data_IF_754810272100
#
_entry.id   IF_754810272100
#
_cell.length_a   1.000
_cell.length_b   1.000
_cell.length_c   1.000
_cell.angle_alpha   90.00
_cell.angle_beta   90.00
_cell.angle_gamma   90.00
#
_symmetry.space_group_name_H-M   'P 1'
#
loop_
_entity.id
_entity.type
_entity.pdbx_description
1 polymer ?
#
# COMPACT_ATOMS: atom_id res chain seq x y z
N UNK A 1 -14.39 10.48 -4.43
CA UNK A 1 -13.28 10.49 -3.41
C UNK A 1 -11.79 10.24 -3.52
N UNK A 2 -10.83 10.81 -2.90
CA UNK A 2 -9.58 11.10 -2.93
C UNK A 2 -9.40 10.15 -1.71
N UNK A 3 -8.17 9.05 -1.99
CA UNK A 3 -7.69 8.51 -0.60
C UNK A 3 -6.01 7.72 -1.00
N UNK A 4 -5.34 8.75 0.10
CA UNK A 4 -3.96 8.76 0.14
C UNK A 4 -3.80 6.98 0.98
N UNK A 5 -2.84 6.65 0.65
CA UNK A 5 -2.26 4.93 1.13
C UNK A 5 -1.38 5.03 1.67
N UNK A 6 -0.58 4.85 2.29
CA UNK A 6 0.92 4.66 3.17
C UNK A 6 0.96 3.65 2.96
N UNK A 7 1.85 2.74 2.48
CA UNK A 7 2.22 1.39 2.52
C UNK A 7 4.01 1.17 1.85
N UNK A 8 4.29 -0.18 2.29
CA UNK A 8 5.09 -1.13 1.92
C UNK A 8 4.59 -2.40 0.87
N UNK A 9 5.43 -2.73 0.46
CA UNK A 9 5.24 -3.80 0.15
C UNK A 9 5.61 -5.12 0.50
N UNK A 10 6.56 -4.79 1.16
CA UNK A 10 6.82 -6.16 2.34
C UNK A 10 5.71 -6.14 3.96
N UNK A 11 4.72 -5.26 4.03
CA UNK A 11 4.08 -4.88 5.04
C UNK A 11 2.94 -6.08 4.88
N UNK A 12 2.72 -7.20 5.47
CA UNK A 12 1.28 -7.71 5.58
C UNK A 12 0.33 -7.56 5.65
N UNK A 13 0.28 -5.79 6.54
CA UNK A 13 -1.20 -4.91 6.82
C UNK A 13 -1.30 -4.81 5.55
N UNK A 14 -0.61 -4.12 4.78
CA UNK A 14 -0.68 -3.45 3.83
C UNK A 14 -1.47 -4.20 2.78
N UNK A 15 -0.89 -5.22 2.52
CA UNK A 15 -1.73 -6.37 1.40
C UNK A 15 -3.01 -6.50 1.96
N UNK A 16 -3.06 -6.56 2.98
CA UNK A 16 -4.75 -7.14 3.78
C UNK A 16 -5.63 -6.16 3.37
N UNK A 17 -5.04 -4.69 3.80
CA UNK A 17 -6.06 -3.48 3.83
C UNK A 17 -6.45 -3.34 2.41
N UNK A 18 -4.94 -3.43 1.74
CA UNK A 18 -5.37 -2.82 0.00
C UNK A 18 -6.60 -3.93 -0.47
N UNK A 19 -6.96 -5.54 0.03
CA UNK A 19 -7.48 -6.46 -0.70
C UNK A 19 -8.56 -5.62 -0.27
N UNK A 20 -9.11 -5.68 1.28
CA UNK A 20 -10.51 -5.08 1.98
C UNK A 20 -10.92 -4.25 0.95
N UNK A 21 -10.05 -2.80 0.43
CA UNK A 21 -10.37 -1.37 0.23
C UNK A 21 -11.00 -1.93 -1.41
N UNK A 22 -10.26 -2.60 -1.77
CA UNK A 22 -10.02 -2.79 -3.08
C UNK A 22 -11.77 -3.81 -3.71
N UNK A 23 -11.94 -4.56 -2.30
CA UNK A 23 -13.06 -5.50 -2.64
C UNK A 23 -14.86 -4.42 -2.11
N UNK A 24 -14.65 -3.54 -1.32
CA UNK A 24 -15.09 -2.88 -0.95
C UNK A 24 -15.72 -1.32 -1.96
N UNK A 25 -14.69 -1.38 -2.59
CA UNK A 25 -14.82 -0.58 -3.70
C UNK A 25 -15.71 -1.15 -4.91
N UNK A 26 -15.43 -2.44 -5.47
CA UNK A 26 -16.00 -3.04 -6.21
C UNK A 26 -17.56 -3.32 -5.36
N UNK A 27 -17.42 -3.63 -4.23
CA UNK A 27 -19.09 -4.01 -3.59
C UNK A 27 -20.27 -2.79 -3.87
N UNK A 28 -19.28 -1.69 -3.40
CA UNK A 28 -20.05 -0.08 -3.20
C UNK A 28 -20.58 0.28 -4.30
N UNK A 29 -19.40 0.43 -5.02
CA UNK A 29 -19.71 0.84 -6.87
C UNK A 29 -18.93 2.23 -6.73
N UNK A 30 -18.47 2.52 -5.24
CA UNK A 30 -18.07 3.74 -5.33
C UNK A 30 -16.65 4.60 -6.04
N UNK A 31 -16.32 5.60 -6.50
CA UNK A 31 -15.00 5.76 -7.22
C UNK A 31 -14.17 6.89 -6.50
N UNK A 32 -12.84 6.02 -6.27
CA UNK A 32 -12.00 6.65 -5.59
C UNK A 32 -10.59 6.59 -6.72
N UNK A 33 -10.23 8.25 -6.32
CA UNK A 33 -8.77 8.36 -6.78
C UNK A 33 -7.80 8.05 -5.53
N UNK A 34 -6.68 7.05 -6.25
CA UNK A 34 -5.80 6.50 -4.97
C UNK A 34 -4.60 6.74 -5.29
N UNK A 35 -4.26 7.26 -4.39
CA UNK A 35 -2.72 7.79 -4.22
C UNK A 35 -1.84 6.94 -3.80
N UNK A 36 -1.04 5.95 -4.05
CA UNK A 36 0.23 5.42 -3.19
C UNK A 36 1.08 6.00 -3.20
N UNK A 37 1.41 5.82 -1.71
CA UNK A 37 2.20 6.37 -0.86
C UNK A 37 3.64 5.46 -0.49
N UNK A 38 4.73 5.87 -0.73
CA UNK A 38 6.08 4.36 -0.40
C UNK A 38 6.64 4.89 0.89
N UNK A 39 6.58 3.79 1.68
CA UNK A 39 7.06 4.06 3.01
C UNK A 39 7.74 2.41 3.29
N UNK A 40 9.56 2.61 2.99
CA UNK A 40 10.17 1.30 3.81
C UNK A 40 10.28 1.36 4.46
N UNK A 41 9.70 0.13 5.27
CA UNK A 41 9.75 -0.47 6.53
C UNK A 41 11.05 -0.24 6.93
N UNK A 42 11.99 -1.02 6.15
CA UNK A 42 13.54 -1.05 6.11
C UNK A 42 14.42 -0.27 5.27
N UNK A 43 14.99 1.16 5.49
CA UNK A 43 15.90 1.48 4.48
C UNK A 43 17.35 1.48 4.31
N UNK A 44 17.81 0.96 3.54
CA UNK A 44 19.13 0.75 3.78
C UNK A 44 19.99 1.59 3.92
N UNK A 45 21.20 1.41 4.33
CA UNK A 45 22.11 0.49 4.89
C UNK A 45 21.81 -0.25 6.34
N UNK A 46 19.95 0.05 6.74
CA UNK A 46 19.86 -0.91 8.22
C UNK A 46 19.89 -1.88 7.98
N UNK A 47 20.31 -2.87 8.77
CA UNK A 47 20.05 -4.52 8.70
C UNK A 47 18.66 -5.08 8.58
N UNK A 48 18.56 -5.82 7.60
CA UNK A 48 17.16 -6.37 7.26
C UNK A 48 17.17 -7.35 8.58
N UNK A 49 15.57 -7.79 8.30
CA UNK A 49 14.95 -8.79 9.25
C UNK A 49 14.78 -10.23 9.03
N UNK A 50 14.83 -11.02 10.12
CA UNK A 50 14.30 -12.28 9.30
C UNK A 50 12.83 -12.22 10.25
N UNK A 51 11.98 -12.09 9.12
CA UNK A 51 10.60 -12.58 9.32
C UNK A 51 10.24 -14.01 9.49
N UNK A 52 10.87 -15.02 9.07
CA UNK A 52 11.08 -16.37 8.89
C UNK A 52 10.47 -16.79 9.92
N UNK A 53 11.94 -16.90 11.47
CA UNK A 53 12.18 -17.74 12.24
C UNK A 53 12.26 -16.77 13.41
N UNK A 54 12.02 -15.81 13.34
CA UNK A 54 11.54 -14.48 14.23
C UNK A 54 10.25 -14.98 15.50
N UNK A 55 9.86 -15.57 15.93
CA UNK A 55 8.53 -16.47 16.29
C UNK A 55 7.80 -14.77 17.08
N UNK A 56 8.29 -14.12 17.41
CA UNK A 56 7.63 -12.58 17.79
C UNK A 56 6.66 -11.73 16.76
N UNK A 57 8.17 -11.86 15.81
CA UNK A 57 7.68 -11.46 13.95
C UNK A 57 6.25 -12.50 13.09
N UNK A 58 6.70 -13.79 13.59
CA UNK A 58 5.44 -15.14 13.19
C UNK A 58 3.94 -14.78 13.87
N UNK A 59 4.03 -14.58 15.12
CA UNK A 59 2.74 -14.49 15.91
C UNK A 59 2.32 -13.02 15.66
N UNK A 60 2.59 -12.29 15.22
CA UNK A 60 2.16 -10.91 14.51
C UNK A 60 1.18 -11.68 13.13
N UNK A 61 2.30 -12.36 12.30
CA UNK A 61 1.59 -12.51 11.24
C UNK A 61 0.12 -13.57 11.48
N UNK A 62 0.11 -13.88 12.14
CA UNK A 62 -0.87 -14.58 13.15
C UNK A 62 -2.18 -14.04 12.59
N UNK A 63 -2.54 -12.79 12.93
CA UNK A 63 -3.34 -12.24 13.20
C UNK A 63 -4.09 -11.77 12.01
N UNK A 64 -3.32 -11.91 11.21
CA UNK A 64 -3.92 -11.71 9.37
C UNK A 64 -4.56 -12.71 8.98
N UNK A 65 -4.48 -14.09 9.63
CA UNK A 65 -4.93 -15.41 8.99
C UNK A 65 -6.55 -15.52 9.37
N UNK A 66 -7.13 -14.67 9.76
CA UNK A 66 -8.57 -14.95 9.65
C UNK A 66 -9.55 -13.72 8.55
N UNK A 67 -8.87 -12.66 8.79
CA UNK A 67 -8.67 -11.63 7.94
C UNK A 67 -8.67 -12.11 6.18
N UNK A 68 -7.47 -12.45 6.05
CA UNK A 68 -6.94 -12.96 4.81
C UNK A 68 -8.29 -14.30 4.26
N UNK A 69 -8.48 -15.43 4.84
CA UNK A 69 -9.41 -16.21 4.81
C UNK A 69 -10.75 -15.52 4.37
N UNK A 70 -11.38 -14.71 4.98
CA UNK A 70 -12.63 -13.78 4.86
C UNK A 70 -12.62 -12.62 3.12
N UNK A 71 -11.00 -12.37 2.74
CA UNK A 71 -10.85 -11.80 1.25
C UNK A 71 -10.20 -12.64 0.32
N UNK A 72 -10.25 -13.97 0.53
CA UNK A 72 -9.91 -15.21 -0.43
C UNK A 72 -8.58 -14.95 -0.72
N UNK A 73 -7.57 -14.26 -0.08
CA UNK A 73 -6.10 -14.19 -0.13
C UNK A 73 -5.13 -15.33 0.54
N UNK A 74 -4.70 -16.02 -0.14
CA UNK A 74 -3.98 -17.54 -0.06
C UNK A 74 -2.24 -16.67 0.20
N UNK A 75 -2.38 -15.95 1.44
CA UNK A 75 -1.15 -14.78 1.82
C UNK A 75 -0.09 -16.05 2.59
N UNK A 76 1.31 -16.39 2.44
CA UNK A 76 2.04 -16.86 3.25
C UNK A 76 2.05 -15.91 4.55
N UNK A 77 2.01 -16.05 5.75
CA UNK A 77 2.52 -16.00 7.31
C UNK A 77 3.08 -16.17 7.76
N UNK A 78 4.62 -15.78 7.68
CA UNK A 78 5.17 -14.62 7.18
C UNK A 78 5.50 -15.73 5.35
N UNK A 79 5.95 -15.15 4.45
CA UNK A 79 6.62 -15.76 2.75
C UNK A 79 7.98 -16.12 3.47
N UNK A 80 8.58 -17.37 2.79
CA UNK A 80 10.03 -17.96 3.52
C UNK A 80 11.08 -16.81 2.28
N UNK A 81 11.07 -15.86 2.83
CA UNK A 81 11.96 -15.04 1.64
C UNK A 81 12.80 -14.63 2.85
N UNK A 82 14.27 -15.10 2.65
CA UNK A 82 15.15 -14.63 4.08
C UNK A 82 16.59 -14.42 3.38
N UNK A 83 16.62 -12.83 4.34
CA UNK A 83 15.77 -11.64 5.07
C UNK A 83 15.29 -11.31 3.94
N UNK A 84 14.18 -10.64 4.64
CA UNK A 84 12.99 -9.57 4.46
C UNK A 84 13.73 -8.68 3.37
N UNK A 85 13.10 -8.44 2.32
CA UNK A 85 13.85 -7.63 1.30
C UNK A 85 13.81 -6.27 1.52
N UNK A 86 14.37 -5.78 0.75
CA UNK A 86 14.50 -4.15 0.92
C UNK A 86 13.23 -3.64 -0.30
N UNK A 87 12.35 -2.90 0.05
CA UNK A 87 11.58 -2.51 -1.06
C UNK A 87 12.03 -1.69 -1.93
N UNK A 88 12.39 -0.63 -1.71
CA UNK A 88 13.47 0.27 -2.43
C UNK A 88 13.22 0.11 -4.03
N UNK A 89 13.99 -0.73 -4.30
CA UNK A 89 13.88 -1.28 -5.92
C UNK A 89 12.83 -1.32 -6.52
N UNK A 90 11.48 -2.19 -5.96
CA UNK A 90 10.29 -2.60 -6.04
C UNK A 90 9.52 -1.10 -6.39
N UNK A 91 9.46 0.15 -5.40
CA UNK A 91 9.29 1.52 -5.41
C UNK A 91 9.37 2.23 -6.52
N UNK A 92 11.04 1.78 -7.42
CA UNK A 92 11.16 2.91 -8.18
C UNK A 92 10.90 1.97 -9.55
N UNK A 93 10.97 0.86 -9.34
CA UNK A 93 10.23 0.16 -10.20
C UNK A 93 8.48 0.22 -10.47
N UNK A 94 7.82 0.89 -9.62
CA UNK A 94 6.90 1.23 -9.89
C UNK A 94 6.75 2.51 -10.60
N UNK A 95 7.35 3.64 -10.00
CA UNK A 95 7.13 4.87 -10.79
C UNK A 95 7.74 5.02 -12.11
N UNK A 96 8.61 3.76 -12.60
CA UNK A 96 8.86 3.28 -14.07
C UNK A 96 7.84 2.55 -14.67
N UNK A 97 6.94 1.81 -14.00
CA UNK A 97 5.57 1.44 -14.63
C UNK A 97 4.21 2.48 -14.79
N UNK A 98 4.42 3.27 -13.66
CA UNK A 98 3.80 4.70 -13.70
C UNK A 98 3.70 5.02 -15.56
N UNK A 99 5.25 5.35 -15.62
CA UNK A 99 5.17 6.31 -16.33
C UNK A 99 4.57 5.55 -17.79
N UNK A 100 4.85 4.41 -17.87
CA UNK A 100 4.27 3.62 -18.93
C UNK A 100 2.53 2.63 -19.03
N UNK A 101 2.32 3.43 -17.91
CA UNK A 101 0.78 2.69 -18.12
C UNK A 101 0.25 1.94 -17.05
N UNK A 102 1.69 1.11 -16.38
CA UNK A 102 1.48 0.06 -16.03
C UNK A 102 1.37 0.09 -14.45
N UNK A 103 1.34 1.14 -13.55
CA UNK A 103 1.57 1.44 -12.55
C UNK A 103 0.47 0.23 -11.60
N UNK A 104 -0.76 0.50 -11.55
CA UNK A 104 -1.66 -0.59 -10.78
C UNK A 104 -1.73 -2.02 -11.11
N UNK A 105 -1.15 -2.66 -11.81
CA UNK A 105 -0.97 -3.81 -12.53
C UNK A 105 0.60 -4.41 -11.58
N UNK A 106 1.32 -3.37 -11.63
CA UNK A 106 2.74 -3.51 -11.39
C UNK A 106 2.56 -3.35 -9.69
N UNK A 107 1.83 -2.54 -8.83
CA UNK A 107 1.73 -2.88 -7.53
C UNK A 107 0.92 -3.81 -6.98
N UNK A 108 -0.28 -4.62 -7.46
CA UNK A 108 -1.10 -5.56 -7.50
C UNK A 108 0.45 -6.47 -7.68
N UNK A 109 0.64 -6.99 -8.55
CA UNK A 109 2.13 -8.08 -8.60
C UNK A 109 3.25 -7.77 -8.00
N UNK A 110 3.63 -7.01 -7.07
CA UNK A 110 4.36 -6.39 -6.19
C UNK A 110 3.92 -7.09 -4.74
N UNK A 111 3.06 -7.34 -4.60
CA UNK A 111 2.47 -7.49 -3.43
C UNK A 111 2.50 -9.09 -3.47
N UNK A 112 1.46 -9.87 -4.61
CA UNK A 112 1.54 -10.96 -5.23
C UNK A 112 2.98 -11.57 -4.65
N UNK A 113 3.27 -11.07 -5.65
CA UNK A 113 4.91 -11.90 -5.80
C UNK A 113 5.60 -12.16 -4.43
N UNK A 114 5.58 -11.14 -3.44
CA UNK A 114 6.28 -11.29 -2.19
C UNK A 114 5.35 -12.15 -1.31
N UNK A 115 4.44 -12.03 -1.30
CA UNK A 115 3.16 -12.74 -0.10
C UNK A 115 2.80 -14.06 -0.46
N UNK A 116 2.80 -14.48 -1.80
CA UNK A 116 1.59 -15.73 -2.56
C UNK A 116 2.58 -16.48 -2.62
N UNK A 117 3.80 -15.48 -4.01
CA UNK A 117 4.90 -16.65 -4.51
C UNK A 117 5.93 -16.71 -4.01
N UNK A 118 6.51 -15.95 -3.17
CA UNK A 118 7.72 -16.06 -1.97
C UNK A 118 8.49 -15.59 -2.80
N UNK A 119 8.63 -14.50 -3.25
CA UNK A 119 10.06 -13.84 -4.38
C UNK A 119 10.60 -12.70 -4.02
N UNK A 120 11.52 -12.78 -3.79
CA UNK A 120 12.46 -11.26 -3.18
C UNK A 120 12.21 -10.23 -4.30
N UNK A 121 11.29 -9.49 -3.91
CA UNK A 121 11.20 -7.73 -4.64
C UNK A 121 12.26 -7.17 -4.61
N UNK A 122 13.47 -7.57 -3.90
CA UNK A 122 14.71 -6.42 -3.84
C UNK A 122 15.45 -7.37 -4.81
N UNK A 123 15.26 -7.93 -5.55
CA UNK A 123 16.30 -8.72 -6.75
C UNK A 123 16.26 -8.22 -8.10
N UNK A 124 17.19 -7.71 -8.78
CA UNK A 124 16.85 -6.96 -10.08
C UNK A 124 16.24 -7.99 -10.91
N UNK A 125 17.02 -9.29 -10.79
CA UNK A 125 16.33 -10.18 -12.16
C UNK A 125 15.13 -10.41 -11.62
N UNK A 126 14.78 -10.82 -10.48
CA UNK A 126 13.25 -11.19 -10.14
C UNK A 126 12.27 -10.15 -11.02
N UNK A 127 13.07 -8.50 -10.08
CA UNK A 127 11.67 -7.30 -10.53
C UNK A 127 11.76 -7.71 -12.08
N UNK A 128 12.79 -7.79 -13.37
CA UNK A 128 12.92 -7.80 -14.63
C UNK A 128 12.04 -9.16 -15.04
N UNK A 129 11.90 -10.18 -14.30
CA UNK A 129 10.50 -10.97 -14.85
C UNK A 129 9.53 -10.61 -14.59
N UNK A 130 9.34 -10.06 -13.13
CA UNK A 130 7.74 -9.30 -12.71
C UNK A 130 7.09 -7.72 -13.78
N UNK A 131 8.11 -7.35 -14.39
CA UNK A 131 8.17 -5.90 -15.37
C UNK A 131 7.75 -7.17 -16.37
N UNK A 132 7.99 -8.06 -17.12
CA UNK A 132 7.60 -8.64 -18.37
C UNK A 132 5.73 -9.40 -18.01
N UNK A 133 5.62 -9.53 -16.75
CA UNK A 133 4.30 -10.17 -16.35
C UNK A 133 3.39 -8.96 -16.89
N UNK A 134 3.51 -7.97 -16.37
CA UNK A 134 2.54 -6.79 -16.56
C UNK A 134 2.89 -6.21 -18.17
N UNK A 135 3.49 -6.71 -18.71
CA UNK A 135 3.68 -6.16 -20.15
C UNK A 135 5.18 -4.68 -20.45
N UNK A 136 6.06 -4.96 -19.33
CA UNK A 136 6.81 -3.81 -19.43
C UNK A 136 7.70 -4.38 -20.32
N UNK A 137 8.76 -3.72 -21.02
CA UNK A 137 10.15 -3.73 -21.82
C UNK A 137 11.15 -4.58 -20.45
N UNK A 138 11.60 -5.62 -20.67
CA UNK A 138 12.49 -6.10 -19.48
C UNK A 138 13.82 -5.36 -19.17
N UNK A 139 14.31 -4.96 -20.69
CA UNK A 139 15.32 -4.68 -20.80
C UNK A 139 15.47 -3.05 -20.49
N UNK A 140 14.78 -2.25 -21.11
CA UNK A 140 14.31 -1.15 -20.97
C UNK A 140 14.00 -0.48 -19.27
N UNK A 141 13.16 -1.48 -18.42
CA UNK A 141 12.74 -1.78 -17.20
C UNK A 141 13.88 -1.92 -15.94
N UNK A 142 14.58 -2.82 -16.26
CA UNK A 142 16.39 -3.38 -15.98
C UNK A 142 17.40 -2.08 -15.69
N UNK A 143 17.45 -1.53 -17.02
CA UNK A 143 18.65 -0.30 -17.71
C UNK A 143 18.03 0.93 -16.91
N UNK A 144 16.83 0.94 -16.36
CA UNK A 144 16.31 2.45 -15.84
C UNK A 144 16.32 1.89 -14.04
N UNK A 145 16.23 0.91 -13.61
CA UNK A 145 17.01 0.58 -12.27
C UNK A 145 18.09 0.60 -11.80
N UNK A 146 18.87 -0.45 -12.49
CA UNK A 146 20.47 -0.11 -12.46
C UNK A 146 20.86 1.71 -12.73
N UNK A 147 20.73 2.10 -13.46
CA UNK A 147 21.17 3.81 -13.47
C UNK A 147 20.23 4.52 -12.39
N UNK A 148 19.69 4.23 -11.81
CA UNK A 148 18.94 4.75 -10.70
C UNK A 148 17.92 6.24 -10.73
N UNK A 149 17.12 5.56 -12.19
CA UNK A 149 16.77 7.17 -13.04
C UNK A 149 15.71 7.28 -12.01
N UNK A 150 14.86 6.52 -11.43
CA UNK A 150 13.94 7.00 -10.32
C UNK A 150 14.46 6.81 -8.44
N UNK A 151 15.92 6.61 -8.29
CA UNK A 151 16.36 6.58 -7.13
C UNK A 151 15.97 8.15 -6.75
N UNK A 152 15.78 9.51 -6.91
CA UNK A 152 15.77 10.57 -6.70
C UNK A 152 14.20 11.30 -6.18
N UNK A 153 13.30 10.33 -7.24
CA UNK A 153 11.62 10.19 -6.95
C UNK A 153 11.71 9.52 -5.82
N UNK A 154 11.94 8.51 -6.00
CA UNK A 154 11.51 7.26 -4.52
C UNK A 154 11.92 7.59 -3.60
N UNK A 155 13.21 8.20 -3.36
CA UNK A 155 14.17 8.75 -2.12
C UNK A 155 13.03 10.20 -1.54
N UNK A 156 12.54 10.88 -2.30
CA UNK A 156 12.07 12.21 -2.03
C UNK A 156 10.62 11.85 -1.46
N UNK A 157 9.90 10.89 -1.93
CA UNK A 157 8.82 10.22 -1.85
C UNK A 157 8.58 9.56 -0.42
N UNK A 158 9.63 8.85 -0.11
CA UNK A 158 9.77 8.24 1.02
C UNK A 158 10.21 9.24 2.46
N UNK A 159 11.14 10.18 1.49
CA UNK A 159 11.33 11.15 2.72
C UNK A 159 10.27 12.35 3.50
N UNK A 160 9.40 12.66 2.41
CA UNK A 160 8.21 12.62 2.36
C UNK A 160 6.89 12.65 3.14
N UNK A 161 7.13 11.31 3.34
CA UNK A 161 6.26 10.34 4.07
C UNK A 161 6.72 10.46 5.31
N UNK A 162 7.80 10.17 5.67
CA UNK A 162 8.63 10.29 7.08
C UNK A 162 9.12 11.48 7.40
N UNK A 163 8.74 12.64 7.00
CA UNK A 163 9.21 13.73 7.75
C UNK A 163 8.11 14.93 7.62
N UNK A 164 7.35 14.61 6.73
CA UNK A 164 5.88 15.29 6.69
C UNK A 164 4.35 14.97 6.84
N UNK A 165 4.38 13.57 6.52
CA UNK A 165 3.29 12.78 6.89
C UNK A 165 3.09 12.09 8.21
N UNK A 166 4.57 11.53 8.62
CA UNK A 166 4.60 10.89 9.66
C UNK A 166 3.77 10.26 10.45
N UNK A 167 3.61 8.91 9.59
CA UNK A 167 2.71 7.90 10.11
C UNK A 167 3.54 7.05 11.12
N UNK A 168 2.61 6.75 12.22
CA UNK A 168 3.20 5.77 13.18
C UNK A 168 3.48 3.94 12.78
N UNK A 169 2.73 3.81 11.35
CA UNK A 169 3.17 2.89 11.02
C UNK A 169 2.38 2.79 9.52
N UNK A 170 2.47 1.09 8.79
CA UNK A 170 1.90 1.36 8.00
C UNK A 170 0.82 0.02 8.23
N UNK A 171 -0.40 -0.15 7.01
CA UNK A 171 -0.68 0.85 6.49
C UNK A 171 -1.35 2.29 7.10
N UNK A 172 -1.15 3.26 6.90
CA UNK A 172 -1.77 4.31 7.19
C UNK A 172 -2.48 4.71 6.16
N UNK A 173 -4.03 5.09 6.13
CA UNK A 173 -5.15 5.71 4.71
C UNK A 173 -5.52 6.95 5.50
N UNK A 174 -5.45 7.81 4.44
CA UNK A 174 -6.53 8.98 4.78
C UNK A 174 -7.36 8.88 3.68
N UNK A 175 -8.48 9.33 3.72
CA UNK A 175 -9.89 9.79 2.88
C UNK A 175 -9.89 10.58 3.06
N UNK A 176 -10.32 11.89 1.90
CA UNK A 176 -10.67 13.23 1.85
C UNK A 176 -9.77 14.14 2.92
N UNK A 177 -8.86 13.72 3.53
CA UNK A 177 -7.55 14.04 4.57
C UNK A 177 -8.01 13.81 5.43
N UNK A 178 -9.27 12.90 5.96
CA UNK A 178 -9.69 12.41 7.00
C UNK A 178 -8.31 10.51 7.53
N UNK A 179 -7.87 10.99 8.79
CA UNK A 179 -7.22 9.69 8.50
C UNK A 179 -8.29 8.95 8.89
N UNK A 180 -7.82 7.84 8.76
CA UNK A 180 -9.07 6.11 8.57
C UNK A 180 -7.94 5.22 10.05
N UNK A 181 -9.05 4.77 10.47
CA UNK A 181 -8.65 4.08 11.41
C UNK A 181 -9.05 2.60 10.65
N UNK A 182 -8.55 1.56 10.51
CA UNK A 182 -8.84 0.09 10.36
C UNK A 182 -8.14 -0.63 11.54
N UNK A 183 -8.50 -1.71 11.74
CA UNK A 183 -9.25 -2.63 12.73
C UNK A 183 -8.81 -4.36 12.69
N UNK A 184 -10.22 -4.55 11.87
CA UNK A 184 -10.47 -5.75 11.49
C UNK A 184 -9.67 -5.95 9.85
N UNK A 185 -9.69 -5.41 9.42
CA UNK A 185 -8.94 -5.15 8.02
C UNK A 185 -9.80 -6.59 7.04
N UNK A 186 -11.47 -6.44 7.54
CA UNK A 186 -12.53 -7.19 6.53
C UNK A 186 -12.97 -5.87 5.54
N UNK A 187 -13.27 -6.38 4.66
CA UNK A 187 -14.26 -6.27 3.51
C UNK A 187 -15.60 -5.20 4.13
N UNK A 188 -15.97 -6.08 5.02
CA UNK A 188 -17.82 -5.37 5.43
C UNK A 188 -17.10 -4.08 6.64
N UNK A 189 -15.68 -4.00 7.12
CA UNK A 189 -15.04 -3.25 7.78
C UNK A 189 -15.23 -2.38 6.83
N UNK A 190 -14.25 -2.11 5.73
CA UNK A 190 -13.75 -1.18 4.55
C UNK A 190 -15.07 -0.64 4.00
N UNK A 191 -16.34 -1.35 3.33
CA UNK A 191 -17.61 -0.94 3.22
C UNK A 191 -18.16 0.66 4.36
N UNK A 192 -17.96 -0.29 5.60
CA UNK A 192 -18.67 0.43 6.75
C UNK A 192 -18.02 2.36 6.29
N UNK A 193 -16.58 2.02 6.38
CA UNK A 193 -16.09 3.39 6.04
C UNK A 193 -16.18 4.08 4.99
N UNK A 194 -16.34 3.73 3.86
CA UNK A 194 -16.43 4.07 2.73
C UNK A 194 -17.74 4.90 2.66
N UNK A 195 -18.81 4.14 2.53
CA UNK A 195 -20.16 4.62 2.81
C UNK A 195 -20.50 5.62 3.92
N UNK A 196 -19.47 5.83 4.96
CA UNK A 196 -19.33 6.60 5.69
C UNK A 196 -18.70 7.92 5.18
N UNK A 197 -17.51 7.95 4.64
CA UNK A 197 -16.77 8.92 4.49
C UNK A 197 -17.79 9.54 3.01
N UNK A 198 -18.51 8.89 2.17
CA UNK A 198 -19.69 9.14 1.52
C UNK A 198 -20.44 9.86 1.40
N UNK A 199 -21.20 9.26 2.53
CA UNK A 199 -22.14 10.49 3.34
C UNK A 199 -21.58 11.58 3.68
N UNK A 200 -20.79 11.58 4.53
CA UNK A 200 -19.90 12.54 4.94
C UNK A 200 -19.65 14.20 3.80
N UNK A 201 -19.04 13.49 2.87
CA UNK A 201 -18.73 14.13 1.69
C UNK A 201 -19.87 14.63 0.77
N UNK A 202 -20.99 14.27 0.98
CA UNK A 202 -22.48 14.53 0.32
C UNK A 202 -23.16 15.26 1.19
N UNK A 203 -22.58 15.29 2.59
CA UNK A 203 -23.85 16.37 3.22
C UNK A 203 -23.48 18.11 3.28
N UNK A 204 -24.10 18.47 2.88
CA UNK A 204 -24.28 20.24 2.46
C UNK A 204 -23.43 20.77 3.63
N UNK A 205 -22.36 21.10 3.47
CA UNK A 205 -21.59 22.37 4.33
C UNK A 205 -22.71 23.24 4.80
N UNK A 206 -22.49 23.20 6.13
CA UNK A 206 -23.41 24.12 6.81
C UNK A 206 -22.25 25.40 6.68
N UNK A 207 -23.24 26.47 6.21
CA UNK A 207 -23.33 27.64 5.84
C UNK A 207 -23.36 28.35 7.22
N UNK A 208 -22.68 28.70 8.21
CA UNK A 208 -23.00 29.57 9.43
C UNK A 208 -22.87 31.05 8.62
N UNK A 209 -24.13 31.02 8.37
CA UNK A 209 -24.88 32.43 8.11
C UNK A 209 -24.47 33.75 9.46
N UNK A 210 -23.90 34.56 9.05
CA UNK A 210 -23.48 35.11 10.09
C UNK A 210 -25.11 36.34 10.23
N UNK A 211 -26.22 35.30 10.58
CA UNK A 211 -26.93 36.37 11.35
C UNK A 211 -27.39 35.35 12.78
N UNK A 212 -27.23 36.72 13.93
CA UNK A 212 -26.65 36.36 15.35
C UNK A 212 -28.13 35.80 15.72
N UNK A 213 -27.92 35.18 16.66
CA UNK A 213 -29.07 34.70 17.50
C UNK A 213 -29.49 35.65 18.54
N UNK A 214 -30.58 36.24 17.56
CA UNK A 214 -31.85 37.31 18.66
C UNK A 214 -32.84 36.07 19.67
N UNK A 215 -32.38 36.27 20.96
CA UNK A 215 -32.86 35.69 21.86
C UNK A 215 -34.28 36.53 22.21
N UNK A 216 -35.47 36.27 21.86
CA UNK A 216 -36.61 36.67 22.80
C UNK A 216 -37.36 35.23 23.27
#
# INVERSE_FOLDING_TARGET
MNILFISDYVCPYCLVAKEALCQALEETGLQADITWQPHELTVEPAPRVDTYHDERRRANYQILVEPCKKLGLDMKLPPNVIPRPYSRLAFEGWYYACDHGKGEEYNDLMYRAYFIEELDIGDLAVLGELAVRVGLDKEDFLSALEQGTYSAQEKAAVEHTRNVLQPRGVPTVYMDGEKISIREYTKEEMVAILTKQAEKSAAPAMVCGDDGCAMQ
#
